data_IF_640522145469
#
_entry.id   IF_640522145469
#
_cell.length_a   1.000
_cell.length_b   1.000
_cell.length_c   1.000
_cell.angle_alpha   90.00
_cell.angle_beta   90.00
_cell.angle_gamma   90.00
#
_symmetry.space_group_name_H-M   'P 1'
#
loop_
_entity.id
_entity.type
_entity.pdbx_description
1 polymer ?
#
# COMPACT_ATOMS: atom_id res chain seq x y z
N UNK A 1 -8.88 9.89 -37.96
CA UNK A 1 -7.44 10.64 -36.50
C UNK A 1 -6.81 9.41 -36.20
N UNK A 2 -6.07 9.27 -36.53
CA UNK A 2 -5.47 7.60 -35.86
C UNK A 2 -4.49 7.87 -34.59
N UNK A 3 -5.38 7.04 -33.71
CA UNK A 3 -4.66 6.87 -32.46
C UNK A 3 -3.27 6.21 -32.24
N UNK A 4 -2.04 6.92 -32.47
CA UNK A 4 -0.80 6.85 -32.23
C UNK A 4 0.06 6.44 -31.29
N UNK A 5 -0.12 5.17 -30.26
CA UNK A 5 0.70 4.75 -29.35
C UNK A 5 1.98 5.31 -29.95
N UNK A 6 2.61 6.83 -28.93
CA UNK A 6 4.23 6.90 -28.75
C UNK A 6 4.85 6.26 -28.34
N UNK A 7 5.32 5.01 -28.28
CA UNK A 7 6.32 4.31 -27.66
C UNK A 7 7.60 4.60 -27.83
N UNK A 8 8.29 5.20 -26.79
CA UNK A 8 9.70 5.75 -26.33
C UNK A 8 10.70 4.53 -25.76
N UNK A 9 11.32 3.96 -26.33
CA UNK A 9 11.99 2.86 -26.19
C UNK A 9 13.20 3.17 -24.91
N UNK A 10 13.32 2.66 -23.97
CA UNK A 10 14.52 3.32 -22.92
C UNK A 10 15.91 2.69 -23.61
N UNK A 11 16.74 2.96 -24.32
CA UNK A 11 18.12 2.46 -24.44
C UNK A 11 18.65 1.97 -24.20
N UNK A 12 19.01 0.62 -24.21
CA UNK A 12 19.90 -0.53 -23.55
C UNK A 12 21.30 0.16 -23.54
N UNK A 13 21.47 0.62 -22.49
CA UNK A 13 23.26 0.99 -21.89
C UNK A 13 23.66 -0.77 -21.41
N UNK A 14 24.50 -1.39 -22.14
CA UNK A 14 25.27 -2.53 -22.03
C UNK A 14 26.06 -2.08 -20.68
N UNK A 15 25.67 -2.64 -19.46
CA UNK A 15 25.29 -2.63 -18.50
C UNK A 15 25.50 -3.78 -17.64
N UNK A 16 26.23 -4.87 -17.83
CA UNK A 16 26.16 -6.38 -17.55
C UNK A 16 26.72 -5.43 -15.88
N UNK A 17 27.33 -4.98 -15.33
CA UNK A 17 27.92 -4.57 -14.42
C UNK A 17 27.77 -3.79 -12.86
N UNK A 18 27.35 -4.44 -11.63
CA UNK A 18 27.46 -3.49 -10.99
C UNK A 18 28.13 -2.20 -10.70
N UNK A 19 27.28 -1.13 -10.81
CA UNK A 19 28.11 0.28 -10.72
C UNK A 19 28.14 0.72 -12.35
N UNK A 20 27.55 0.42 -13.19
CA UNK A 20 27.84 1.11 -14.54
C UNK A 20 26.79 2.19 -14.12
N UNK A 21 27.22 3.32 -15.65
CA UNK A 21 26.48 4.58 -16.01
C UNK A 21 24.85 4.58 -15.55
N UNK A 22 24.59 5.42 -14.80
CA UNK A 22 23.37 5.79 -14.70
C UNK A 22 22.84 6.16 -15.41
N UNK A 23 21.35 5.36 -15.52
CA UNK A 23 20.24 5.46 -16.75
C UNK A 23 19.31 6.84 -16.23
N UNK A 24 19.00 7.18 -15.62
CA UNK A 24 18.24 8.23 -14.81
C UNK A 24 18.41 9.36 -15.90
N UNK A 25 19.19 9.79 -16.58
CA UNK A 25 18.89 11.09 -17.65
C UNK A 25 17.87 10.75 -19.01
N UNK A 26 18.56 9.61 -19.06
CA UNK A 26 17.96 8.48 -20.81
C UNK A 26 16.31 8.27 -20.06
N UNK A 27 15.96 7.59 -19.39
CA UNK A 27 15.26 7.37 -18.77
C UNK A 27 14.13 8.69 -18.14
N UNK A 28 14.51 9.54 -17.98
CA UNK A 28 13.57 10.78 -17.81
C UNK A 28 13.49 11.27 -18.86
N UNK A 29 14.20 11.72 -19.74
CA UNK A 29 14.32 11.84 -21.49
C UNK A 29 12.95 11.14 -21.98
N UNK A 30 12.98 9.71 -21.98
CA UNK A 30 12.34 8.84 -22.16
C UNK A 30 10.65 9.39 -21.84
N UNK A 31 10.37 9.16 -20.41
CA UNK A 31 9.43 9.99 -19.57
C UNK A 31 8.83 11.15 -20.11
N UNK A 32 9.70 12.19 -20.47
CA UNK A 32 9.28 13.41 -20.95
C UNK A 32 8.96 13.31 -22.18
N UNK A 33 9.39 12.71 -23.31
CA UNK A 33 9.08 12.51 -24.50
C UNK A 33 8.12 11.93 -25.04
N UNK A 34 7.53 10.87 -24.10
CA UNK A 34 6.37 9.98 -23.92
C UNK A 34 4.74 10.92 -23.13
N UNK A 35 5.19 12.25 -22.59
CA UNK A 35 4.58 13.25 -22.28
C UNK A 35 3.99 13.93 -23.37
N UNK A 36 4.72 13.49 -24.17
CA UNK A 36 4.05 14.52 -25.96
C UNK A 36 2.67 13.25 -26.18
N UNK A 37 2.76 12.14 -25.85
CA UNK A 37 1.14 11.42 -26.24
C UNK A 37 -0.26 12.42 -25.28
N UNK A 38 0.62 12.78 -24.15
CA UNK A 38 -0.71 13.41 -23.59
C UNK A 38 -0.86 14.53 -23.86
N UNK A 39 -0.15 15.61 -24.81
CA UNK A 39 -0.27 16.67 -25.42
C UNK A 39 -0.98 16.26 -27.21
N UNK A 40 -0.67 15.09 -27.33
CA UNK A 40 -1.93 14.68 -28.58
C UNK A 40 -3.09 13.96 -28.62
N UNK A 41 -3.93 14.00 -27.11
CA UNK A 41 -4.96 12.94 -26.86
C UNK A 41 -4.60 11.63 -26.64
N UNK A 42 -3.73 10.88 -26.61
CA UNK A 42 -3.21 9.71 -25.95
C UNK A 42 -2.63 9.65 -25.40
N UNK A 43 -2.50 8.11 -24.24
CA UNK A 43 -1.58 7.94 -23.36
C UNK A 43 0.15 7.66 -23.95
N UNK A 44 0.94 8.26 -23.34
CA UNK A 44 2.08 7.82 -24.03
C UNK A 44 3.15 6.97 -23.58
N UNK A 45 3.74 5.77 -24.02
CA UNK A 45 4.18 4.52 -23.12
C UNK A 45 5.50 4.50 -23.32
N UNK A 46 6.12 4.39 -21.99
CA UNK A 46 8.03 3.84 -21.93
C UNK A 46 8.06 2.79 -21.60
N UNK A 47 8.66 1.96 -23.12
CA UNK A 47 9.26 0.65 -22.96
C UNK A 47 10.34 0.55 -22.83
N UNK A 48 10.32 -0.17 -21.07
CA UNK A 48 12.08 -0.94 -20.71
C UNK A 48 12.18 -1.91 -21.09
N UNK A 49 13.28 -2.54 -21.51
CA UNK A 49 13.44 -3.68 -22.12
C UNK A 49 13.98 -4.51 -20.55
N UNK A 50 14.28 -5.85 -20.83
CA UNK A 50 14.73 -6.92 -20.30
C UNK A 50 15.94 -6.29 -19.97
N UNK A 51 16.55 -6.37 -18.30
CA UNK A 51 18.16 -6.00 -17.97
C UNK A 51 17.78 -5.07 -16.87
N UNK A 52 18.99 -4.93 -16.36
CA UNK A 52 19.59 -4.06 -15.07
C UNK A 52 19.73 -2.79 -15.54
N UNK A 53 18.94 -1.79 -14.64
CA UNK A 53 19.31 -0.60 -14.92
C UNK A 53 19.49 0.27 -13.79
N UNK A 54 20.45 0.88 -13.68
CA UNK A 54 21.01 1.80 -11.95
C UNK A 54 20.20 3.03 -12.55
N UNK A 55 18.94 3.29 -11.79
CA UNK A 55 18.38 4.85 -11.89
C UNK A 55 18.33 5.38 -10.54
N UNK A 56 18.00 6.74 -10.89
CA UNK A 56 17.75 7.91 -9.48
C UNK A 56 16.45 7.99 -9.26
N UNK A 57 15.83 9.22 -8.98
CA UNK A 57 14.20 9.51 -8.68
C UNK A 57 14.13 9.86 -9.94
N UNK A 58 12.80 9.27 -10.66
CA UNK A 58 12.15 9.32 -11.73
C UNK A 58 10.76 10.34 -11.45
N UNK A 59 10.50 11.72 -12.56
CA UNK A 59 9.41 12.11 -12.21
C UNK A 59 8.53 11.67 -13.36
N UNK A 60 7.16 11.06 -13.00
CA UNK A 60 6.12 10.65 -13.79
C UNK A 60 5.43 11.84 -14.22
N UNK A 61 5.26 11.87 -15.24
CA UNK A 61 3.90 12.84 -15.69
C UNK A 61 2.67 12.40 -16.37
N UNK A 62 1.56 13.02 -16.19
CA UNK A 62 -0.05 13.03 -16.47
C UNK A 62 0.38 12.02 -17.82
N UNK A 63 -0.88 11.21 -17.66
CA UNK A 63 -1.47 10.30 -19.02
C UNK A 63 -0.49 9.10 -19.55
N UNK A 64 0.68 8.43 -18.47
CA UNK A 64 1.94 7.63 -19.08
C UNK A 64 1.41 6.44 -18.36
N UNK A 65 1.85 5.28 -19.25
CA UNK A 65 2.34 4.37 -18.89
C UNK A 65 3.53 3.46 -18.55
N UNK A 66 4.84 3.28 -18.19
CA UNK A 66 5.57 2.76 -18.14
C UNK A 66 5.48 1.39 -18.39
N UNK A 67 6.08 0.80 -19.45
CA UNK A 67 5.81 -0.51 -19.43
C UNK A 67 7.39 -1.36 -19.14
N UNK A 68 7.39 -1.98 -18.27
CA UNK A 68 8.82 -3.33 -18.06
C UNK A 68 8.19 -4.30 -18.41
N UNK A 69 9.33 -4.97 -19.79
CA UNK A 69 9.44 -6.31 -19.69
C UNK A 69 9.65 -7.02 -18.82
N UNK A 70 9.23 -8.46 -19.42
CA UNK A 70 9.88 -9.62 -18.40
C UNK A 70 11.41 -9.27 -18.30
N UNK A 71 11.81 -9.53 -17.01
CA UNK A 71 13.39 -9.50 -16.68
C UNK A 71 14.21 -8.14 -16.73
N UNK A 72 13.26 -6.67 -16.83
CA UNK A 72 13.56 -5.35 -16.60
C UNK A 72 13.41 -5.33 -14.89
N UNK A 73 14.90 -4.40 -15.03
CA UNK A 73 15.04 -4.24 -13.42
C UNK A 73 15.62 -2.85 -12.83
N UNK A 74 14.99 -2.03 -12.18
CA UNK A 74 15.08 -0.94 -12.02
C UNK A 74 15.80 -1.10 -10.58
N UNK A 75 16.89 -0.32 -10.40
CA UNK A 75 18.09 -0.94 -9.82
C UNK A 75 18.47 0.79 -8.85
N UNK A 76 17.49 1.41 -8.14
CA UNK A 76 17.90 2.41 -7.27
C UNK A 76 19.63 2.53 -6.12
N UNK A 77 19.74 3.22 -5.33
CA UNK A 77 21.00 3.07 -4.80
C UNK A 77 21.65 2.52 -4.32
N UNK A 78 20.37 1.22 -3.36
CA UNK A 78 20.94 0.08 -2.53
C UNK A 78 21.60 0.45 -1.40
N UNK A 79 21.42 1.91 -1.26
CA UNK A 79 21.92 2.38 0.20
C UNK A 79 20.95 2.43 1.36
N UNK A 80 20.81 1.68 2.47
CA UNK A 80 19.98 1.08 3.26
C UNK A 80 20.01 2.20 4.22
N UNK A 81 20.53 3.14 4.47
CA UNK A 81 20.10 3.93 4.84
C UNK A 81 19.18 5.37 4.74
N UNK A 82 18.61 5.03 3.10
CA UNK A 82 17.49 5.93 2.26
C UNK A 82 16.60 4.79 2.76
N UNK A 83 16.29 4.28 3.78
CA UNK A 83 15.07 3.29 3.77
C UNK A 83 15.20 2.47 5.12
N UNK A 84 13.98 3.34 5.68
CA UNK A 84 14.07 3.40 7.56
C UNK A 84 12.68 2.73 7.75
N UNK A 85 11.78 2.66 7.02
CA UNK A 85 10.21 1.70 6.78
C UNK A 85 10.30 0.85 5.22
N UNK A 86 9.14 -0.12 6.01
CA UNK A 86 9.55 -1.16 4.52
C UNK A 86 7.72 -1.32 4.18
N UNK A 87 7.66 -0.70 4.08
CA UNK A 87 5.80 -1.15 3.96
C UNK A 87 5.36 -1.60 2.60
N UNK A 88 4.39 -2.19 2.20
CA UNK A 88 4.25 -2.43 1.08
C UNK A 88 3.53 -1.56 0.31
N UNK A 89 2.17 -1.59 0.48
CA UNK A 89 1.42 -0.70 -0.60
C UNK A 89 0.33 0.29 0.85
N UNK A 90 0.09 1.45 0.79
CA UNK A 90 0.04 2.70 2.10
C UNK A 90 -0.82 3.45 0.64
N UNK A 91 -1.94 2.76 0.81
CA UNK A 91 -3.33 3.93 0.17
C UNK A 91 -3.63 5.14 1.02
N UNK A 92 -3.55 6.09 0.61
CA UNK A 92 -3.26 7.65 1.51
C UNK A 92 -3.71 8.42 0.88
N UNK A 93 -5.22 9.41 1.65
CA UNK A 93 -6.04 10.04 1.50
C UNK A 93 -6.30 10.21 0.16
N UNK A 94 -6.81 8.88 -0.11
CA UNK A 94 -7.20 8.15 -1.33
C UNK A 94 -8.79 8.21 -1.52
N UNK A 95 -9.89 8.18 -2.69
CA UNK A 95 -10.87 7.45 -2.56
C UNK A 95 -11.16 6.48 -3.98
N UNK A 96 -11.63 5.49 -3.70
CA UNK A 96 -12.42 4.52 -4.80
C UNK A 96 -10.91 3.74 -4.99
N UNK A 97 -10.31 3.32 -4.35
CA UNK A 97 -8.83 2.29 -4.70
C UNK A 97 -9.21 1.02 -4.04
N UNK A 98 -8.72 -0.03 -4.89
CA UNK A 98 -8.66 -1.40 -5.34
C UNK A 98 -7.39 -1.99 -5.27
N UNK A 99 -7.11 -2.40 -4.48
CA UNK A 99 -5.77 -3.42 -4.23
C UNK A 99 -5.95 -4.61 -4.67
N UNK A 100 -5.84 -5.28 -5.30
CA UNK A 100 -6.01 -6.88 -6.08
C UNK A 100 -4.55 -7.79 -6.38
N UNK A 101 -5.21 -9.12 -5.78
CA UNK A 101 -3.86 -10.43 -6.14
C UNK A 101 -2.96 -9.69 -5.83
N UNK A 102 -2.50 -8.88 -4.87
CA UNK A 102 -1.28 -8.27 -4.96
C UNK A 102 -0.40 -9.38 -3.18
N UNK A 103 0.98 -9.69 -3.01
CA UNK A 103 1.93 -10.25 -2.59
C UNK A 103 2.71 -9.05 -1.91
N UNK A 104 2.58 -9.18 -0.80
CA UNK A 104 3.36 -8.14 0.53
C UNK A 104 4.23 -8.82 1.20
N UNK A 105 5.51 -8.69 1.21
CA UNK A 105 6.39 -9.82 2.57
C UNK A 105 7.76 -8.23 2.78
N UNK A 106 7.28 -7.91 4.10
CA UNK A 106 8.00 -6.78 4.17
C UNK A 106 8.56 -7.09 6.12
N UNK A 107 8.96 -6.29 6.60
CA UNK A 107 9.66 -5.80 7.65
C UNK A 107 8.60 -4.82 8.52
N UNK A 108 7.55 -3.94 7.61
CA UNK A 108 6.86 -3.41 7.93
C UNK A 108 5.47 -3.74 7.62
N UNK A 109 4.84 -2.50 7.29
CA UNK A 109 2.60 -2.84 6.91
C UNK A 109 2.92 -3.25 5.48
N UNK A 110 2.33 -4.47 5.34
CA UNK A 110 2.37 -4.88 3.67
C UNK A 110 1.29 -4.38 2.90
N UNK A 111 0.01 -4.08 3.92
CA UNK A 111 -1.03 -3.54 3.43
C UNK A 111 -1.46 -2.33 4.45
N UNK A 112 -2.01 -0.78 4.26
CA UNK A 112 -2.01 -0.24 5.02
C UNK A 112 -2.89 0.92 4.54
N UNK A 113 -3.97 1.13 4.95
CA UNK A 113 -4.38 2.98 4.72
C UNK A 113 -3.86 3.98 5.87
N UNK A 114 -3.69 5.01 5.54
CA UNK A 114 -3.55 6.36 6.14
C UNK A 114 -3.52 7.50 5.59
N UNK A 115 -3.71 8.83 6.26
CA UNK A 115 -4.46 10.31 6.68
C UNK A 115 -3.28 11.40 7.17
N UNK A 116 -2.69 12.00 6.68
CA UNK A 116 -1.65 12.93 7.16
C UNK A 116 -2.30 14.20 7.37
N UNK A 117 -1.60 15.01 7.97
CA UNK A 117 -2.21 16.50 8.06
C UNK A 117 -0.55 17.23 7.08
N UNK A 118 -0.84 18.47 6.62
CA UNK A 118 0.54 19.10 5.94
C UNK A 118 1.82 19.50 7.14
N UNK A 119 1.19 19.03 8.28
CA UNK A 119 2.52 19.55 9.43
C UNK A 119 3.22 18.31 9.21
N UNK A 120 2.72 16.77 8.54
CA UNK A 120 3.56 16.05 8.65
C UNK A 120 4.85 15.65 7.71
N UNK A 121 5.91 15.35 8.66
CA UNK A 121 7.20 15.50 6.89
C UNK A 121 6.93 14.57 6.18
N UNK A 122 6.78 13.66 6.40
CA UNK A 122 6.37 12.85 4.96
C UNK A 122 5.30 13.17 3.47
N UNK A 123 4.79 14.50 4.20
CA UNK A 123 3.53 14.68 3.55
C UNK A 123 4.22 16.51 2.97
N UNK A 124 4.91 16.71 3.67
CA UNK A 124 5.18 18.32 3.14
C UNK A 124 5.32 19.12 1.93
N UNK A 125 5.83 17.75 1.51
CA UNK A 125 6.56 17.84 -0.46
C UNK A 125 5.09 17.37 -1.34
N UNK A 126 4.07 16.82 -1.00
CA UNK A 126 3.27 16.19 -1.87
C UNK A 126 2.58 17.35 -1.88
N UNK A 127 2.59 18.01 -3.25
CA UNK A 127 1.25 18.94 -3.72
C UNK A 127 0.13 18.18 -3.19
N UNK A 128 -0.99 19.29 -3.01
CA UNK A 128 -2.12 19.22 -2.30
C UNK A 128 -2.53 19.57 -1.00
N UNK A 129 -3.89 20.15 -0.49
CA UNK A 129 -3.96 20.04 0.65
C UNK A 129 -4.48 18.30 1.22
N UNK A 130 -4.25 18.00 2.32
CA UNK A 130 -4.47 16.78 2.89
C UNK A 130 -6.07 16.55 2.94
N UNK A 131 -6.67 15.20 2.50
CA UNK A 131 -8.11 14.72 2.21
C UNK A 131 -8.30 13.90 3.16
N UNK A 132 -9.68 13.37 3.30
CA UNK A 132 -10.12 12.03 4.48
C UNK A 132 -9.64 10.93 2.99
N UNK A 133 -9.39 9.91 3.30
CA UNK A 133 -9.56 8.23 2.44
C UNK A 133 -11.15 8.00 2.67
N UNK A 134 -11.43 7.81 1.67
CA UNK A 134 -13.11 6.84 1.53
C UNK A 134 -12.78 5.74 0.47
N UNK A 135 -13.70 4.31 0.71
CA UNK A 135 -13.97 3.70 -0.75
C UNK A 135 -12.57 3.04 -0.98
N UNK A 136 -11.69 2.00 -0.10
CA UNK A 136 -10.93 1.54 -0.13
C UNK A 136 -10.79 0.30 -0.15
N UNK A 137 -10.43 -0.97 -0.85
CA UNK A 137 -10.62 -2.24 -0.83
C UNK A 137 -8.93 -2.65 -1.34
N UNK A 138 -8.87 -4.00 -0.33
CA UNK A 138 -7.80 -4.91 -0.76
C UNK A 138 -8.41 -6.41 -0.62
N UNK A 139 -8.44 -7.07 -1.82
CA UNK A 139 -8.79 -8.14 -2.45
C UNK A 139 -7.92 -9.18 -2.72
N UNK A 140 -7.73 -10.35 -2.53
CA UNK A 140 -7.49 -11.28 -2.86
C UNK A 140 -5.50 -11.09 -2.51
N UNK A 141 -5.10 -10.97 -1.03
CA UNK A 141 -4.15 -10.78 -0.54
C UNK A 141 -3.28 -12.01 0.22
N UNK A 142 -1.57 -11.83 -0.19
CA UNK A 142 -1.00 -12.59 0.79
C UNK A 142 -0.05 -11.51 1.56
N UNK A 143 -0.23 -11.93 2.99
CA UNK A 143 0.04 -10.93 3.70
C UNK A 143 2.04 -11.58 4.44
N UNK A 144 2.76 -11.13 4.50
CA UNK A 144 3.97 -11.59 5.60
C UNK A 144 4.51 -10.61 6.25
N UNK A 145 4.54 -10.26 7.51
CA UNK A 145 5.52 -9.15 8.34
C UNK A 145 5.40 -9.74 9.59
N UNK A 146 6.03 -9.15 10.22
CA UNK A 146 6.15 -9.17 11.61
C UNK A 146 5.04 -8.02 11.85
N UNK A 147 5.09 -6.89 11.85
CA UNK A 147 3.88 -6.20 12.18
C UNK A 147 2.83 -6.50 11.74
N UNK A 148 1.69 -5.69 11.25
CA UNK A 148 -0.16 -5.61 10.92
C UNK A 148 0.10 -6.10 9.62
N UNK A 149 -0.25 -7.07 9.67
CA UNK A 149 -0.79 -7.98 7.97
C UNK A 149 -2.41 -7.32 7.55
N UNK A 150 -2.70 -6.25 7.93
CA UNK A 150 -3.96 -5.90 7.18
C UNK A 150 -4.29 -4.33 8.23
N UNK A 151 -3.64 -3.28 7.80
CA UNK A 151 -4.02 -2.28 8.60
C UNK A 151 -4.69 -1.50 8.20
N UNK A 152 -6.20 -0.82 8.89
CA UNK A 152 -6.40 0.64 8.46
C UNK A 152 -5.86 1.81 9.54
N UNK A 153 -5.38 2.27 8.80
CA UNK A 153 -4.79 3.71 10.03
C UNK A 153 -3.14 3.40 10.14
N UNK A 154 -3.06 4.34 11.73
CA UNK A 154 -1.77 4.77 11.81
C UNK A 154 -1.31 6.27 11.18
N UNK A 155 -1.30 7.06 11.57
CA UNK A 155 -1.56 8.58 11.84
C UNK A 155 -3.16 8.84 10.63
N UNK A 156 -4.42 8.83 11.40
CA UNK A 156 -5.66 9.42 10.84
C UNK A 156 -5.75 10.68 11.04
N UNK A 157 -5.14 11.53 10.78
CA UNK A 157 -4.97 13.02 10.77
C UNK A 157 -6.23 13.82 10.20
N UNK A 158 -6.64 13.16 9.17
CA UNK A 158 -7.91 13.38 8.30
C UNK A 158 -8.98 11.76 8.69
N UNK A 159 -10.16 12.37 8.69
CA UNK A 159 -10.99 11.07 8.88
C UNK A 159 -10.83 10.08 7.63
N UNK A 160 -10.81 8.89 7.92
CA UNK A 160 -11.20 7.81 7.22
C UNK A 160 -12.42 7.38 7.37
N UNK A 161 -12.91 6.30 5.94
CA UNK A 161 -14.02 5.64 5.98
C UNK A 161 -13.91 4.79 4.80
N UNK A 162 -15.15 3.25 4.78
CA UNK A 162 -15.59 2.18 4.42
C UNK A 162 -13.79 1.58 3.48
N UNK A 163 -13.37 1.48 4.64
CA UNK A 163 -12.11 0.45 4.43
C UNK A 163 -12.22 -1.09 4.39
N UNK A 164 -11.88 -1.61 3.54
CA UNK A 164 -12.35 -3.23 3.02
C UNK A 164 -10.76 -3.94 3.00
N UNK A 165 -10.78 -5.37 3.89
CA UNK A 165 -9.41 -6.43 3.79
C UNK A 165 -10.88 -7.33 3.83
N UNK A 166 -10.55 -8.08 2.15
CA UNK A 166 -11.12 -9.26 1.87
C UNK A 166 -10.17 -10.62 1.56
N UNK A 167 -10.58 -11.22 1.30
CA UNK A 167 -9.93 -13.06 1.04
C UNK A 167 -8.32 -12.44 0.75
N UNK A 168 -7.93 -12.92 2.06
CA UNK A 168 -6.50 -12.62 2.75
C UNK A 168 -5.81 -14.05 3.26
N UNK A 169 -4.47 -14.35 2.77
CA UNK A 169 -3.85 -14.90 3.85
C UNK A 169 -2.55 -14.49 4.96
N UNK A 170 -2.65 -14.72 5.92
CA UNK A 170 -1.59 -13.27 6.93
C UNK A 170 -0.74 -14.68 7.70
N UNK A 171 0.93 -14.11 7.11
CA UNK A 171 2.13 -14.99 8.04
C UNK A 171 2.74 -13.98 8.63
N UNK A 172 2.96 -14.64 9.64
CA UNK A 172 3.99 -13.83 10.85
C UNK A 172 3.44 -12.68 11.73
N UNK A 173 2.23 -12.82 11.45
CA UNK A 173 0.82 -11.38 12.27
C UNK A 173 -0.01 -11.68 12.48
N UNK A 174 -0.53 -10.73 13.41
CA UNK A 174 -1.94 -10.74 13.43
C UNK A 174 -2.71 -10.38 12.36
N UNK A 175 -3.72 -10.65 12.79
CA UNK A 175 -4.51 -9.37 11.90
C UNK A 175 -5.24 -8.56 12.35
N UNK A 176 -5.07 -7.11 12.35
CA UNK A 176 -5.45 -6.64 13.47
C UNK A 176 -5.79 -5.02 13.09
N UNK A 177 -6.96 -4.08 13.23
CA UNK A 177 -7.35 -3.35 12.83
C UNK A 177 -6.63 -1.94 13.87
N UNK A 178 -6.14 -1.10 13.22
CA UNK A 178 -5.71 0.37 14.30
C UNK A 178 -4.01 0.15 14.88
N UNK A 179 -4.12 1.92 15.05
CA UNK A 179 -2.64 2.18 15.46
C UNK A 179 -2.84 3.56 15.80
N UNK A 180 -2.55 3.29 17.52
CA UNK A 180 -3.25 4.66 17.94
C UNK A 180 -2.89 6.31 18.02
N UNK A 181 -2.01 6.76 16.77
CA UNK A 181 -1.22 7.63 16.48
C UNK A 181 -2.50 9.05 15.73
N UNK A 182 -3.35 8.48 15.41
CA UNK A 182 -4.77 9.38 14.88
C UNK A 182 -5.51 10.77 15.94
N UNK A 183 -6.14 11.05 15.39
CA UNK A 183 -7.17 12.14 16.20
C UNK A 183 -8.25 12.36 15.46
N UNK A 184 -8.53 11.88 14.74
CA UNK A 184 -9.80 11.94 13.89
C UNK A 184 -10.66 10.64 14.06
N UNK A 185 -11.86 10.26 12.87
CA UNK A 185 -12.56 9.25 13.46
C UNK A 185 -12.53 8.40 11.90
N UNK A 186 -12.53 6.96 12.46
CA UNK A 186 -12.31 5.53 11.27
C UNK A 186 -13.79 5.26 11.58
N UNK A 187 -14.56 5.17 10.26
CA UNK A 187 -15.88 4.52 10.00
C UNK A 187 -16.27 3.73 9.24
N UNK A 188 -16.52 2.43 9.99
CA UNK A 188 -16.54 1.17 8.54
C UNK A 188 -14.96 0.58 8.32
N UNK A 189 -15.04 -0.27 9.31
CA UNK A 189 -13.67 -1.02 8.37
C UNK A 189 -14.07 -2.85 8.33
N UNK A 190 -13.86 -3.39 7.36
CA UNK A 190 -14.81 -4.67 7.48
C UNK A 190 -13.38 -5.52 6.82
N UNK A 191 -12.84 -6.34 7.74
CA UNK A 191 -12.11 -7.74 7.56
C UNK A 191 -12.42 -8.73 7.40
N UNK A 192 -12.70 -9.37 6.28
CA UNK A 192 -13.37 -10.96 6.16
C UNK A 192 -12.64 -12.02 5.05
N UNK A 193 -13.29 -13.01 5.60
CA UNK A 193 -12.61 -14.42 4.84
C UNK A 193 -10.91 -14.38 4.54
N UNK A 194 -10.32 -13.95 5.81
CA UNK A 194 -8.80 -13.81 6.51
C UNK A 194 -8.52 -15.68 7.18
N UNK A 195 -7.05 -15.86 6.27
CA UNK A 195 -6.64 -17.27 7.48
C UNK A 195 -5.58 -16.75 7.33
N UNK A 196 -5.05 -16.76 8.94
CA UNK A 196 -3.87 -16.51 9.87
C UNK A 196 -3.12 -17.81 9.87
N UNK A 197 -2.20 -17.94 9.29
CA UNK A 197 -1.59 -19.03 9.43
C UNK A 197 -0.06 -19.40 10.49
N UNK A 198 0.34 -18.03 10.59
CA UNK A 198 1.39 -17.87 11.68
C UNK A 198 0.83 -16.58 12.46
N UNK A 199 0.19 -16.45 13.63
CA UNK A 199 0.23 -15.76 14.18
C UNK A 199 1.25 -15.24 15.07
N UNK A 200 1.72 -14.57 14.85
CA UNK A 200 3.17 -13.67 15.33
C UNK A 200 3.48 -13.35 16.87
N UNK A 201 4.32 -12.31 17.28
CA UNK A 201 3.90 -11.99 18.78
C UNK A 201 3.47 -11.13 18.91
N UNK A 202 3.22 -10.16 17.83
CA UNK A 202 2.48 -8.29 17.67
C UNK A 202 1.09 -9.10 17.82
N UNK A 203 0.80 -8.41 19.11
CA UNK A 203 -0.61 -8.65 19.31
C UNK A 203 -1.58 -8.21 18.39
N UNK A 204 -2.72 -8.31 17.51
CA UNK A 204 -3.92 -7.06 16.94
C UNK A 204 -4.33 -6.41 18.08
N UNK A 205 -5.09 -5.61 17.50
CA UNK A 205 -5.22 -3.79 17.90
C UNK A 205 -6.74 -3.51 17.63
N UNK A 206 -7.18 -2.64 18.22
CA UNK A 206 -8.63 -2.00 17.44
C UNK A 206 -8.78 -0.39 18.41
N UNK A 207 -7.89 -0.30 18.18
CA UNK A 207 -7.39 0.99 19.39
C UNK A 207 -7.39 2.79 18.59
N UNK A 208 -8.68 2.98 18.60
CA UNK A 208 -9.28 4.76 18.80
C UNK A 208 -8.22 5.65 19.56
N UNK A 209 -8.85 6.70 19.41
CA UNK A 209 -8.52 7.87 20.71
C UNK A 209 -9.87 8.52 20.68
N UNK A 210 -9.92 9.04 21.73
CA UNK A 210 -11.41 9.70 22.61
C UNK A 210 -12.07 11.04 21.18
N UNK A 211 -10.90 11.55 20.66
CA UNK A 211 -11.51 12.50 19.23
C UNK A 211 -11.28 11.84 18.17
N UNK A 212 -10.83 10.49 17.83
CA UNK A 212 -10.51 9.84 16.58
C UNK A 212 -11.52 8.05 17.03
N UNK A 213 -12.42 8.14 16.98
CA UNK A 213 -12.84 6.38 17.20
C UNK A 213 -12.94 5.83 16.59
N UNK A 214 -12.65 4.97 16.17
CA UNK A 214 -13.19 3.47 15.13
C UNK A 214 -14.14 2.69 15.22
N UNK A 215 -15.67 3.50 14.36
CA UNK A 215 -16.92 2.66 14.26
C UNK A 215 -16.78 1.95 13.33
N UNK A 216 -18.17 1.33 13.47
CA UNK A 216 -18.07 0.16 12.37
C UNK A 216 -17.57 -0.58 12.22
N UNK A 217 -16.87 -1.42 13.27
CA UNK A 217 -15.43 -2.30 12.93
C UNK A 217 -16.72 -4.09 12.57
N UNK A 218 -16.25 -4.44 11.42
CA UNK A 218 -16.69 -5.88 10.77
C UNK A 218 -15.84 -6.89 10.65
N UNK A 219 -15.55 -7.99 11.91
CA UNK A 219 -14.69 -8.92 11.38
C UNK A 219 -15.90 -10.83 11.22
N UNK A 220 -15.37 -10.73 9.39
CA UNK A 220 -16.11 -11.85 9.37
C UNK A 220 -14.92 -13.04 9.33
N UNK A 221 -15.34 -14.53 9.30
CA UNK A 221 -14.39 -15.55 9.09
C UNK A 221 -13.05 -15.38 8.83
N UNK A 222 -12.68 -14.86 10.54
CA UNK A 222 -11.37 -15.06 10.29
C UNK A 222 -10.91 -16.25 10.84
N UNK A 223 -9.85 -16.77 10.07
CA UNK A 223 -9.88 -18.55 10.62
C UNK A 223 -8.04 -18.42 10.95
N UNK A 224 -7.99 -18.66 12.28
CA UNK A 224 -6.91 -18.35 13.21
C UNK A 224 -6.28 -19.57 13.28
N UNK A 225 -4.75 -19.95 13.43
CA UNK A 225 -3.96 -21.20 13.54
C UNK A 225 -4.15 -21.84 14.27
N UNK A 226 -4.00 -23.51 14.11
CA UNK A 226 -4.76 -24.30 14.74
C UNK A 226 -6.26 -24.60 14.69
N UNK A 227 -6.97 -23.86 13.98
CA UNK A 227 -8.30 -23.66 13.78
C UNK A 227 -9.14 -23.65 12.45
N UNK A 228 -10.05 -24.54 12.25
CA UNK A 228 -10.75 -24.55 10.81
C UNK A 228 -11.81 -23.75 10.69
N UNK A 229 -12.43 -23.36 11.92
CA UNK A 229 -13.62 -22.53 11.64
C UNK A 229 -13.12 -20.78 12.14
N UNK A 230 -14.11 -19.62 11.55
CA UNK A 230 -13.66 -18.53 12.12
C UNK A 230 -13.72 -18.19 13.54
N UNK A 231 -13.26 -17.54 14.27
CA UNK A 231 -13.11 -17.08 15.56
C UNK A 231 -14.51 -16.34 15.84
N UNK A 232 -14.63 -16.24 17.45
CA UNK A 232 -15.89 -16.02 17.15
C UNK A 232 -15.77 -14.53 18.52
N UNK A 233 -14.49 -14.35 19.01
CA UNK A 233 -14.18 -13.65 19.74
C UNK A 233 -13.36 -12.49 19.10
N UNK A 234 -12.79 -11.06 19.90
CA UNK A 234 -11.46 -10.80 19.72
C UNK A 234 -10.33 -11.22 20.36
N UNK A 235 -10.62 -12.17 21.41
CA UNK A 235 -9.48 -12.65 21.81
C UNK A 235 -9.41 -14.25 21.09
N UNK A 236 -10.55 -14.67 20.66
CA UNK A 236 -9.83 -16.04 19.89
C UNK A 236 -8.81 -15.44 18.67
N UNK A 237 -9.42 -13.88 18.57
CA UNK A 237 -8.79 -13.73 16.95
C UNK A 237 -7.08 -13.01 17.56
N UNK A 238 -6.94 -13.09 18.90
CA UNK A 238 -5.51 -12.14 19.26
C UNK A 238 -5.61 -10.82 19.37
N UNK A 239 -6.62 -10.13 19.20
CA UNK A 239 -6.68 -8.71 19.39
C UNK A 239 -7.23 -8.37 20.93
N UNK A 240 -5.75 -7.87 21.63
CA UNK A 240 -6.05 -7.80 22.57
C UNK A 240 -5.73 -5.93 23.48
N UNK A 241 -5.87 -4.91 22.47
CA UNK A 241 -6.06 -3.51 22.87
C UNK A 241 -7.20 -3.25 21.81
N UNK A 242 -8.47 -3.13 22.92
CA UNK A 242 -9.48 -2.47 22.13
C UNK A 242 -10.35 -1.21 22.70
N UNK A 243 -9.60 -0.13 22.89
CA UNK A 243 -9.75 1.10 23.01
C UNK A 243 -10.55 2.09 22.27
N UNK A 244 -11.24 2.97 22.90
CA UNK A 244 -11.89 4.10 21.84
C UNK A 244 -12.91 3.53 20.55
N UNK A 245 -13.37 2.52 20.34
CA UNK A 245 -14.15 2.06 19.52
C UNK A 245 -15.53 1.61 19.51
N UNK A 246 -16.18 2.05 18.69
CA UNK A 246 -17.78 1.21 18.86
C UNK A 246 -17.78 -0.07 18.68
N UNK A 247 -19.09 -0.55 18.59
CA UNK A 247 -19.44 -1.72 18.86
C UNK A 247 -18.76 -2.59 17.60
N UNK A 248 -18.24 -4.13 18.05
CA UNK A 248 -17.55 -4.95 16.99
C UNK A 248 -18.13 -5.86 16.53
N UNK A 249 -18.68 -5.81 15.51
CA UNK A 249 -19.72 -7.26 14.63
C UNK A 249 -18.51 -8.36 14.06
N UNK A 250 -18.88 -9.72 15.52
CA UNK A 250 -18.21 -10.67 14.73
C UNK A 250 -18.87 -11.73 14.00
N UNK A 251 -18.27 -11.98 13.13
CA UNK A 251 -19.22 -13.21 11.98
C UNK A 251 -17.95 -14.58 11.80
N UNK A 252 -18.37 -15.76 12.35
CA UNK A 252 -17.72 -16.98 12.27
C UNK A 252 -17.80 -17.33 11.35
#
# INVERSE_FOLDING_TARGET
MGSGTASVRVRKLDNTTIGAASATAPFQNALNAAAWGSANGGQGTVYVPSGVWTVGTPYLRSNLAPDLAPGAVLRYTGEDGHYDHHDGIDVMESTGVSVGNAVGIGLDDPFSTKTWDAATDLFRTVPGDPRPLDDVTFDGLLSWTYCYGLKAGQGFLQPQSNVTFTNATVYQAAVGIGDPAGSLPINGVTVKNVRVRDAGTTPARINGSPTGPINGVSLGHIVMPGTTTGATSLAAMKITGDTHHGPVTITP
#
